data_IF_329484590777
#
_entry.id   IF_329484590777
#
_cell.length_a   1.000
_cell.length_b   1.000
_cell.length_c   1.000
_cell.angle_alpha   90.00
_cell.angle_beta   90.00
_cell.angle_gamma   90.00
#
_symmetry.space_group_name_H-M   'P 1'
#
loop_
_entity.id
_entity.type
_entity.pdbx_description
1 polymer ?
#
# COMPACT_ATOMS: atom_id res chain seq x y z
N UNK A 1 14.94 19.89 -5.62
CA UNK A 1 14.94 19.98 -7.42
C UNK A 1 13.45 19.68 -7.56
N UNK A 2 12.95 20.34 -8.45
CA UNK A 2 11.53 19.83 -9.21
C UNK A 2 11.28 19.00 -10.38
N UNK A 3 12.54 17.83 -10.32
CA UNK A 3 12.26 16.56 -11.39
C UNK A 3 11.83 15.33 -9.94
N UNK A 4 10.99 15.86 -8.89
CA UNK A 4 10.16 14.51 -7.93
C UNK A 4 9.09 14.07 -8.23
N UNK A 5 8.28 15.93 -8.86
CA UNK A 5 7.12 15.90 -8.71
C UNK A 5 6.33 15.21 -10.33
N UNK A 6 7.26 15.19 -11.15
CA UNK A 6 6.37 14.60 -12.37
C UNK A 6 6.30 13.32 -12.30
N UNK A 7 7.78 12.07 -12.25
CA UNK A 7 7.23 11.23 -11.56
C UNK A 7 6.37 10.27 -11.13
N UNK A 8 5.96 11.14 -9.76
CA UNK A 8 4.19 10.99 -9.24
C UNK A 8 3.08 10.92 -9.97
N UNK A 9 3.31 11.18 -11.14
CA UNK A 9 1.94 12.02 -11.79
C UNK A 9 1.36 10.41 -12.69
N UNK A 10 2.50 9.90 -12.98
CA UNK A 10 2.06 8.56 -13.79
C UNK A 10 1.66 7.66 -13.47
N UNK A 11 2.16 6.76 -11.79
CA UNK A 11 1.64 5.69 -11.40
C UNK A 11 0.57 5.50 -11.35
N UNK A 12 -0.01 4.74 -12.03
CA UNK A 12 -1.64 4.39 -12.03
C UNK A 12 -1.57 3.41 -10.86
N UNK A 13 -2.25 3.93 -9.56
CA UNK A 13 -2.59 3.34 -8.74
C UNK A 13 -3.53 1.76 -9.10
N UNK A 14 -3.79 1.27 -8.07
CA UNK A 14 -4.07 -0.06 -8.81
C UNK A 14 -4.74 -0.43 -7.14
N UNK A 15 -6.15 -0.97 -6.91
CA UNK A 15 -6.93 -1.61 -5.75
C UNK A 15 -7.36 -2.89 -5.94
N UNK A 16 -6.82 -3.68 -5.01
CA UNK A 16 -7.53 -5.12 -5.00
C UNK A 16 -8.47 -5.45 -5.00
N UNK A 17 -8.96 -6.16 -6.03
CA UNK A 17 -10.42 -6.29 -6.07
C UNK A 17 -10.71 -7.97 -6.35
N UNK A 18 -11.56 -8.73 -6.04
CA UNK A 18 -12.63 -9.95 -6.19
C UNK A 18 -13.71 -9.66 -6.62
N UNK A 19 -13.93 -10.04 -7.97
CA UNK A 19 -14.67 -9.95 -8.89
C UNK A 19 -15.62 -11.02 -9.29
N UNK A 20 -16.97 -10.65 -9.23
CA UNK A 20 -17.90 -11.41 -9.26
C UNK A 20 -17.91 -12.05 -10.82
N UNK A 21 -18.15 -13.28 -10.11
CA UNK A 21 -17.84 -13.84 -12.06
C UNK A 21 -16.75 -14.96 -13.01
N UNK A 22 -15.70 -14.38 -11.78
CA UNK A 22 -14.67 -15.10 -12.57
C UNK A 22 -13.87 -15.66 -11.42
N UNK A 23 -12.80 -15.88 -11.90
CA UNK A 23 -11.68 -16.58 -11.34
C UNK A 23 -11.29 -15.93 -9.90
N UNK A 24 -11.25 -14.65 -10.07
CA UNK A 24 -11.26 -13.98 -8.81
C UNK A 24 -11.60 -13.91 -7.47
N UNK A 25 -12.06 -15.10 -6.71
CA UNK A 25 -12.83 -15.36 -5.87
C UNK A 25 -12.23 -14.90 -4.68
N UNK A 26 -13.07 -14.18 -3.32
CA UNK A 26 -12.68 -14.19 -1.90
C UNK A 26 -11.67 -15.19 -1.64
N UNK A 27 -12.29 -16.65 -1.64
CA UNK A 27 -11.57 -17.42 -1.34
C UNK A 27 -9.95 -17.58 -2.25
N UNK A 28 -10.04 -17.31 -3.19
CA UNK A 28 -8.57 -17.70 -4.02
C UNK A 28 -7.54 -16.31 -3.63
N UNK A 29 -8.34 -15.08 -3.39
CA UNK A 29 -7.81 -13.80 -2.58
C UNK A 29 -7.59 -14.28 -1.22
N UNK A 30 -8.02 -15.05 0.05
CA UNK A 30 -7.71 -15.13 1.04
C UNK A 30 -6.32 -16.12 0.24
N UNK A 31 -6.73 -16.71 -0.06
CA UNK A 31 -5.39 -18.09 -0.34
C UNK A 31 -3.87 -17.43 -0.68
N UNK A 32 -3.96 -16.76 -1.84
CA UNK A 32 -2.95 -15.96 -2.48
C UNK A 32 -2.24 -14.86 -1.39
N UNK A 33 -3.20 -14.28 -0.39
CA UNK A 33 -2.65 -13.38 0.57
C UNK A 33 -2.04 -14.22 1.51
N UNK A 34 -2.60 -15.43 1.77
CA UNK A 34 -1.74 -16.46 2.34
C UNK A 34 -0.38 -16.72 2.35
N UNK A 35 -0.67 -17.17 1.25
CA UNK A 35 0.73 -17.50 0.94
C UNK A 35 1.99 -16.13 0.53
N UNK A 36 1.79 -15.26 0.64
CA UNK A 36 1.88 -13.89 0.26
C UNK A 36 2.64 -13.59 1.85
N UNK A 37 2.00 -13.92 2.95
CA UNK A 37 2.23 -13.55 4.51
C UNK A 37 2.62 -14.78 5.13
N UNK A 38 3.11 -15.93 4.33
CA UNK A 38 3.48 -16.98 4.66
C UNK A 38 2.39 -17.83 6.20
N UNK A 39 1.40 -16.99 5.82
CA UNK A 39 0.29 -17.99 6.86
C UNK A 39 0.06 -17.13 7.85
N UNK A 40 0.97 -15.91 8.48
CA UNK A 40 1.12 -14.95 9.15
C UNK A 40 -0.72 -13.69 8.80
N UNK A 41 -1.59 -14.08 8.83
CA UNK A 41 -2.45 -13.10 9.03
C UNK A 41 -4.25 -13.71 9.09
N UNK A 42 -4.70 -12.54 9.68
CA UNK A 42 -6.21 -13.01 9.89
C UNK A 42 -7.26 -13.27 8.86
N UNK A 43 -7.39 -14.50 8.55
CA UNK A 43 -8.20 -15.00 7.43
C UNK A 43 -9.50 -14.29 7.45
N UNK A 44 -10.33 -14.59 8.50
CA UNK A 44 -11.83 -14.21 8.58
C UNK A 44 -11.67 -12.92 8.32
N UNK A 45 -10.70 -11.53 8.35
CA UNK A 45 -10.84 -10.38 8.11
C UNK A 45 -10.70 -10.02 6.73
N UNK A 46 -9.48 -10.75 6.08
CA UNK A 46 -9.02 -10.84 4.77
C UNK A 46 -9.91 -11.31 4.29
N UNK A 47 -11.10 -12.10 4.30
CA UNK A 47 -12.16 -12.60 3.52
C UNK A 47 -13.54 -11.71 3.25
N UNK A 48 -13.88 -11.56 4.74
CA UNK A 48 -14.93 -10.00 4.71
C UNK A 48 -14.18 -9.02 3.82
N UNK A 49 -12.86 -8.43 3.93
CA UNK A 49 -12.44 -7.53 2.93
C UNK A 49 -12.91 -7.79 1.67
N UNK A 50 -12.17 -9.07 1.30
CA UNK A 50 -12.13 -9.26 -0.04
C UNK A 50 -13.50 -9.53 -0.83
N UNK A 51 -14.63 -9.82 -0.31
CA UNK A 51 -16.32 -10.08 -0.51
C UNK A 51 -16.36 -8.47 -0.77
N UNK A 52 -16.17 -7.46 0.10
CA UNK A 52 -16.78 -5.92 -0.03
C UNK A 52 -15.97 -5.53 -1.56
N UNK A 53 -14.66 -5.57 -1.93
CA UNK A 53 -13.63 -4.87 -2.34
C UNK A 53 -15.01 -4.64 -3.98
N UNK A 54 -16.04 -5.30 -4.79
CA UNK A 54 -15.73 -5.07 -5.82
C UNK A 54 -17.24 -4.12 -5.42
N UNK A 55 -17.93 -4.21 -4.10
CA UNK A 55 -18.84 -2.92 -3.88
C UNK A 55 -18.31 -1.42 -3.66
N UNK A 56 -17.15 -1.54 -3.21
CA UNK A 56 -16.45 -0.41 -2.84
C UNK A 56 -15.69 0.27 -4.41
N UNK A 57 -15.30 -1.00 -4.87
CA UNK A 57 -14.82 -0.70 -6.63
C UNK A 57 -16.29 0.50 -7.07
N UNK A 58 -17.56 -0.46 -6.85
CA UNK A 58 -18.15 0.07 -7.87
C UNK A 58 -18.81 1.83 -7.46
N UNK A 59 -18.91 1.88 -5.48
CA UNK A 59 -19.01 3.33 -5.15
C UNK A 59 -18.17 4.35 -5.94
N UNK A 60 -16.38 3.46 -5.99
CA UNK A 60 -15.41 4.79 -6.32
C UNK A 60 -15.57 5.32 -7.80
N UNK A 61 -16.00 4.11 -8.64
CA UNK A 61 -16.70 4.46 -10.14
C UNK A 61 -17.81 5.23 -9.99
N UNK A 62 -18.91 5.64 -9.16
CA UNK A 62 -20.18 6.22 -9.19
C UNK A 62 -19.46 7.66 -8.46
N UNK A 63 -18.15 8.09 -7.35
CA UNK A 63 -18.08 8.97 -7.37
C UNK A 63 -17.00 9.68 -8.79
N UNK A 64 -16.62 8.98 -9.59
CA UNK A 64 -16.28 9.69 -10.98
C UNK A 64 -14.34 9.24 -11.11
N UNK A 65 -13.81 7.79 -10.29
CA UNK A 65 -12.94 7.31 -10.17
C UNK A 65 -12.80 6.49 -11.24
N UNK A 66 -11.91 6.64 -12.11
CA UNK A 66 -11.58 6.24 -13.63
C UNK A 66 -11.00 4.73 -13.64
N UNK A 67 -11.65 3.64 -13.59
CA UNK A 67 -11.06 2.29 -14.35
C UNK A 67 -10.66 1.89 -15.49
N UNK A 68 -9.68 2.15 -16.36
CA UNK A 68 -9.96 1.67 -17.19
C UNK A 68 -10.80 0.08 -17.70
N UNK A 69 -11.08 0.26 -18.74
CA UNK A 69 -11.44 -1.09 -19.44
C UNK A 69 -10.91 -1.02 -21.03
N UNK A 70 -10.81 -1.95 -21.79
CA UNK A 70 -10.67 -2.49 -22.97
C UNK A 70 -11.53 -2.50 -23.68
N UNK A 71 -11.16 -2.77 -25.09
CA UNK A 71 -12.56 -2.30 -25.66
C UNK A 71 -13.74 -3.84 -25.80
N UNK A 72 -13.54 -4.58 -24.82
CA UNK A 72 -14.45 -5.41 -24.95
C UNK A 72 -15.25 -5.27 -23.61
N UNK A 73 -14.96 -4.47 -22.88
CA UNK A 73 -15.26 -3.59 -21.40
C UNK A 73 -14.44 -4.45 -20.35
N UNK A 74 -13.28 -5.14 -20.14
CA UNK A 74 -12.12 -5.81 -19.16
C UNK A 74 -11.46 -4.99 -18.92
N UNK A 75 -11.72 -4.59 -17.46
CA UNK A 75 -10.83 -4.21 -16.36
C UNK A 75 -9.08 -4.35 -16.82
N UNK A 76 -8.45 -3.39 -16.78
CA UNK A 76 -7.11 -3.06 -16.71
C UNK A 76 -6.25 -4.16 -15.43
N UNK A 77 -6.20 -5.54 -15.58
CA UNK A 77 -6.04 -6.30 -14.19
C UNK A 77 -4.45 -6.74 -14.41
N UNK A 78 -3.47 -6.27 -13.39
CA UNK A 78 -2.17 -7.04 -12.85
C UNK A 78 -2.05 -8.12 -11.83
N UNK A 79 -1.91 -9.31 -12.33
CA UNK A 79 -1.14 -10.09 -11.22
C UNK A 79 0.50 -9.84 -10.47
N UNK A 80 -0.14 -9.45 -9.00
CA UNK A 80 1.25 -9.10 -8.19
C UNK A 80 1.87 -10.43 -7.54
N UNK A 81 0.81 -11.34 -7.22
CA UNK A 81 1.10 -12.65 -6.61
C UNK A 81 1.37 -13.58 -7.57
N UNK A 82 1.28 -14.69 -6.76
CA UNK A 82 1.36 -15.99 -7.57
C UNK A 82 0.34 -16.50 -8.37
N UNK A 83 -0.58 -16.18 -7.44
CA UNK A 83 -1.81 -16.64 -8.22
C UNK A 83 -2.94 -15.28 -8.37
N UNK A 84 -4.22 -15.52 -9.41
CA UNK A 84 -5.55 -14.55 -9.40
C UNK A 84 -4.70 -12.76 -10.07
N UNK A 85 -5.48 -12.33 -11.21
CA UNK A 85 -5.52 -10.76 -11.32
C UNK A 85 -6.24 -9.92 -10.19
N UNK A 86 -5.88 -10.14 -9.36
CA UNK A 86 -6.53 -9.25 -8.26
C UNK A 86 -6.43 -7.57 -8.15
N UNK A 87 -5.58 -7.35 -8.84
CA UNK A 87 -4.86 -5.60 -8.89
C UNK A 87 -5.80 -5.16 -10.36
N UNK A 88 -6.65 -4.31 -10.26
CA UNK A 88 -6.97 -3.29 -11.08
C UNK A 88 -6.77 -1.99 -11.08
N UNK A 89 -6.19 -1.72 -12.45
CA UNK A 89 -5.60 -0.25 -12.60
C UNK A 89 -6.46 1.05 -12.29
N UNK A 90 -5.94 1.97 -11.55
CA UNK A 90 -6.58 3.11 -12.05
C UNK A 90 -6.41 4.01 -12.83
N UNK A 91 -6.75 5.04 -13.62
CA UNK A 91 -6.22 6.40 -14.18
C UNK A 91 -6.24 8.08 -13.28
N UNK A 92 -7.07 7.62 -12.09
CA UNK A 92 -7.51 9.01 -11.24
C UNK A 92 -6.31 9.07 -10.59
N UNK A 93 -5.20 10.03 -10.73
CA UNK A 93 -4.63 10.59 -9.72
C UNK A 93 -4.80 11.29 -8.60
N UNK A 94 -5.79 11.81 -8.36
CA UNK A 94 -6.42 12.92 -7.60
C UNK A 94 -7.58 11.59 -6.59
N UNK A 95 -7.56 10.47 -6.59
CA UNK A 95 -8.23 9.49 -5.35
C UNK A 95 -8.90 10.46 -4.54
N UNK A 96 -7.28 10.51 -3.53
CA UNK A 96 -7.50 11.27 -2.70
C UNK A 96 -8.46 12.51 -2.27
N UNK A 97 -8.38 13.50 -3.76
CA UNK A 97 -9.22 14.52 -3.68
C UNK A 97 -10.96 14.09 -3.85
N UNK A 98 -10.64 13.43 -4.61
CA UNK A 98 -12.36 12.55 -4.66
C UNK A 98 -12.55 12.60 -2.77
N UNK A 99 -12.01 11.26 -2.40
CA UNK A 99 -12.11 11.12 -1.27
C UNK A 99 -12.68 11.85 -0.27
N UNK A 100 -11.68 13.36 -0.24
CA UNK A 100 -12.54 13.86 0.89
C UNK A 100 -13.41 15.17 0.16
N UNK A 101 -13.11 15.09 -0.99
CA UNK A 101 -14.80 15.84 -1.07
C UNK A 101 -16.06 15.18 -0.77
N UNK A 102 -15.87 13.97 -1.34
CA UNK A 102 -17.06 13.23 -0.88
C UNK A 102 -17.15 12.94 1.10
N UNK A 103 -15.81 13.11 1.84
CA UNK A 103 -16.14 13.12 3.45
C UNK A 103 -16.62 14.45 3.26
N UNK A 104 -16.37 15.65 2.95
CA UNK A 104 -17.37 16.57 3.00
C UNK A 104 -18.53 16.81 2.72
N UNK A 105 -18.80 16.26 1.68
CA UNK A 105 -20.20 16.42 0.55
C UNK A 105 -21.30 14.87 1.67
N UNK A 106 -20.86 14.55 2.58
CA UNK A 106 -21.29 13.57 3.93
C UNK A 106 -21.33 14.15 4.97
N UNK A 107 -20.80 15.56 5.04
CA UNK A 107 -20.81 16.25 6.30
C UNK A 107 -19.43 15.93 6.95
N UNK A 108 -18.84 15.31 6.92
CA UNK A 108 -17.54 15.22 7.81
C UNK A 108 -16.72 16.40 8.32
N UNK A 109 -16.07 17.08 9.28
CA UNK A 109 -15.69 17.95 9.49
C UNK A 109 -14.20 17.66 9.53
N UNK A 110 -13.26 18.01 8.62
CA UNK A 110 -11.85 18.14 8.99
C UNK A 110 -10.99 18.97 9.72
N UNK A 111 -10.43 18.37 10.72
CA UNK A 111 -9.23 19.22 11.44
C UNK A 111 -7.91 19.28 10.57
N UNK A 112 -7.15 20.04 9.77
CA UNK A 112 -6.09 19.78 9.01
C UNK A 112 -5.09 20.11 10.15
N UNK A 113 -3.84 19.54 10.11
CA UNK A 113 -2.80 20.03 10.92
C UNK A 113 -2.62 19.78 12.78
N UNK A 114 -3.83 18.94 12.94
CA UNK A 114 -3.36 18.56 13.96
C UNK A 114 -2.76 16.99 14.04
N UNK A 115 -1.87 16.69 14.88
CA UNK A 115 -1.05 15.49 15.21
C UNK A 115 -1.27 15.09 16.36
N UNK A 116 -2.78 13.67 16.61
CA UNK A 116 -3.25 12.90 17.41
C UNK A 116 -2.36 12.92 18.26
N UNK A 117 -2.49 12.63 19.67
CA UNK A 117 -1.16 12.19 20.77
C UNK A 117 -1.61 11.44 21.45
N UNK A 118 -2.96 11.23 21.94
CA UNK A 118 -3.58 9.92 22.89
C UNK A 118 -5.01 9.98 22.44
N UNK A 119 -5.26 8.63 23.02
CA UNK A 119 -6.93 8.75 22.94
C UNK A 119 -7.44 8.94 24.11
N UNK A 120 -8.45 9.78 24.29
CA UNK A 120 -9.11 9.40 26.02
C UNK A 120 -10.18 8.36 25.98
N UNK A 121 -9.92 8.37 27.27
CA UNK A 121 -10.93 7.22 27.75
C UNK A 121 -12.05 7.58 29.35
N UNK A 122 -12.61 6.42 29.08
CA UNK A 122 -13.80 6.81 30.48
C UNK A 122 -13.77 5.07 30.71
N UNK A 123 -13.45 5.26 31.66
CA UNK A 123 -13.26 3.39 32.11
C UNK A 123 -12.40 3.16 31.45
N UNK A 124 -12.78 2.13 30.94
CA UNK A 124 -12.72 1.07 29.62
C UNK A 124 -12.65 1.35 28.16
N UNK A 125 -13.59 2.30 28.30
CA UNK A 125 -14.33 2.99 26.99
C UNK A 125 -13.56 4.07 26.04
N UNK A 126 -13.27 4.54 25.08
CA UNK A 126 -12.12 5.07 24.22
C UNK A 126 -13.64 6.05 24.34
N UNK A 127 -13.66 7.72 24.02
CA UNK A 127 -14.48 8.86 24.19
C UNK A 127 -13.82 9.87 23.31
N UNK A 128 -12.75 9.35 22.76
CA UNK A 128 -12.66 10.77 21.58
C UNK A 128 -10.78 10.23 21.63
N UNK A 129 -10.44 11.64 21.27
CA UNK A 129 -9.06 11.63 20.96
C UNK A 129 -8.66 13.46 21.45
N UNK A 130 -7.06 13.47 21.65
CA UNK A 130 -6.10 14.45 21.97
C UNK A 130 -5.54 14.87 20.62
N UNK A 131 -4.95 16.14 20.68
CA UNK A 131 -4.29 16.74 19.60
C UNK A 131 -3.42 17.62 20.03
N UNK A 132 -2.37 18.34 19.01
CA UNK A 132 -2.00 19.72 18.83
C UNK A 132 -1.96 19.84 17.52
N UNK A 133 -2.43 21.33 17.78
CA UNK A 133 -1.83 21.89 16.27
C UNK A 133 -0.82 22.45 16.01
N UNK A 134 0.27 21.39 15.30
CA UNK A 134 1.19 21.39 14.71
C UNK A 134 1.64 23.14 14.66
N UNK A 135 0.87 24.24 14.14
CA UNK A 135 1.29 25.77 13.87
C UNK A 135 1.33 26.35 15.05
N UNK A 136 0.27 25.84 15.38
CA UNK A 136 0.05 27.39 16.88
C UNK A 136 0.15 26.86 18.02
N UNK A 137 0.29 25.51 18.12
CA UNK A 137 0.80 24.92 19.59
C UNK A 137 -0.74 24.24 20.10
N UNK A 138 -1.53 24.69 19.96
CA UNK A 138 -3.37 24.40 20.72
C UNK A 138 -3.37 23.39 20.84
N UNK A 139 -3.98 22.81 21.81
CA UNK A 139 -4.52 21.57 22.14
C UNK A 139 -5.90 21.63 21.73
N UNK A 140 -6.28 20.15 20.67
CA UNK A 140 -7.53 20.21 20.49
C UNK A 140 -8.14 19.04 21.17
N UNK A 141 -8.93 19.13 21.52
CA UNK A 141 -10.07 17.86 22.42
C UNK A 141 -11.36 17.41 21.45
N UNK A 142 -11.02 16.59 21.25
CA UNK A 142 -12.58 15.88 20.10
C UNK A 142 -12.82 14.59 20.84
N UNK A 143 -14.78 14.80 21.37
CA UNK A 143 -15.24 13.51 22.20
C UNK A 143 -15.54 13.37 21.27
N UNK A 144 -16.02 11.87 20.75
CA UNK A 144 -16.54 10.81 20.22
C UNK A 144 -16.86 9.56 20.64
N UNK A 145 -18.62 9.49 20.31
CA UNK A 145 -18.92 7.88 20.79
C UNK A 145 -17.88 6.86 20.49
N UNK A 146 -17.60 6.66 19.78
CA UNK A 146 -16.21 5.73 18.74
C UNK A 146 -14.76 6.71 17.97
N UNK A 147 -14.01 6.44 17.69
CA UNK A 147 -13.13 6.73 17.22
C UNK A 147 -12.16 5.38 16.07
N UNK A 148 -12.07 5.96 14.87
CA UNK A 148 -11.30 5.15 13.90
C UNK A 148 -10.08 5.28 13.76
N UNK A 149 -8.85 4.06 14.11
CA UNK A 149 -7.56 4.98 13.81
C UNK A 149 -7.60 4.62 12.24
N UNK A 150 -6.81 5.30 11.27
CA UNK A 150 -6.05 5.25 10.31
C UNK A 150 -5.27 5.81 9.89
N UNK A 151 -4.06 5.61 10.52
CA UNK A 151 -2.81 6.45 10.81
C UNK A 151 -1.69 5.48 9.91
N UNK A 152 -1.96 4.98 9.47
CA UNK A 152 -1.17 3.89 8.31
C UNK A 152 -0.08 2.76 9.35
N UNK A 153 0.83 2.52 8.61
CA UNK A 153 1.60 1.53 8.68
C UNK A 153 2.84 2.15 9.85
N UNK A 154 3.89 1.75 10.24
CA UNK A 154 5.07 1.93 10.54
C UNK A 154 6.25 1.82 9.46
N UNK A 155 6.68 2.65 8.98
CA UNK A 155 7.90 2.92 7.51
C UNK A 155 9.29 2.25 8.30
N UNK A 156 9.58 2.23 9.83
CA UNK A 156 10.84 2.05 10.10
C UNK A 156 10.68 0.98 11.19
N UNK A 157 9.72 0.48 11.10
CA UNK A 157 9.86 -0.63 11.91
C UNK A 157 10.57 -2.24 11.68
N UNK A 158 11.10 -2.27 12.59
CA UNK A 158 12.03 -3.63 12.56
C UNK A 158 13.52 -3.51 11.98
N UNK A 159 13.85 -1.65 11.34
CA UNK A 159 15.00 -1.76 11.23
C UNK A 159 15.74 -0.47 11.84
N UNK A 160 16.15 -0.82 12.97
CA UNK A 160 15.96 0.55 13.70
C UNK A 160 17.84 1.56 13.25
N UNK A 161 18.30 0.72 12.82
CA UNK A 161 19.84 1.09 11.67
C UNK A 161 19.69 1.61 10.67
N UNK A 162 18.46 1.51 9.84
CA UNK A 162 18.15 2.22 8.71
C UNK A 162 17.95 4.41 9.04
N UNK A 163 18.89 4.69 9.21
CA UNK A 163 18.83 6.41 9.20
C UNK A 163 18.38 6.92 7.94
N UNK A 164 18.00 6.47 7.12
CA UNK A 164 18.02 6.74 5.58
C UNK A 164 16.30 7.32 5.87
N UNK A 165 16.19 8.46 5.44
CA UNK A 165 14.92 9.20 5.26
C UNK A 165 14.13 8.61 4.06
N UNK A 166 15.40 8.57 2.67
CA UNK A 166 14.77 7.82 1.37
C UNK A 166 15.34 6.17 1.37
N UNK A 167 14.95 5.52 0.92
CA UNK A 167 14.05 4.28 0.70
C UNK A 167 13.75 3.75 1.68
N UNK A 168 12.65 4.24 2.22
CA UNK A 168 11.18 3.42 3.04
C UNK A 168 10.27 4.22 1.66
N UNK A 169 9.21 3.07 1.44
CA UNK A 169 8.29 2.51 0.58
C UNK A 169 7.34 3.73 0.94
N UNK A 170 7.15 3.73 2.28
CA UNK A 170 5.82 4.93 2.90
C UNK A 170 6.41 5.62 3.03
N UNK A 171 5.24 6.95 3.91
CA UNK A 171 5.92 8.06 4.91
C UNK A 171 6.52 7.96 5.53
N UNK A 172 7.93 8.42 5.73
CA UNK A 172 8.99 8.39 7.17
C UNK A 172 8.56 8.64 8.25
N UNK A 173 7.74 9.72 8.37
CA UNK A 173 6.55 10.07 9.32
C UNK A 173 6.55 9.14 10.15
N UNK A 174 5.74 7.73 9.52
CA UNK A 174 5.33 7.11 9.98
C UNK A 174 5.63 6.44 10.54
N UNK A 175 5.74 6.61 11.63
CA UNK A 175 6.30 5.95 13.52
C UNK A 175 6.01 4.96 14.26
N UNK A 176 4.55 4.84 13.77
CA UNK A 176 3.69 3.33 14.05
C UNK A 176 2.95 4.23 15.97
N UNK A 177 2.82 5.92 15.95
CA UNK A 177 1.84 6.47 16.96
C UNK A 177 0.73 5.76 16.80
N UNK A 178 -0.21 5.04 16.09
CA UNK A 178 -1.63 4.30 15.73
C UNK A 178 -1.66 3.23 16.46
N UNK A 179 -0.17 2.44 16.39
CA UNK A 179 0.02 1.22 17.64
C UNK A 179 -0.20 1.85 18.65
N UNK A 180 0.87 2.61 19.08
CA UNK A 180 1.80 3.11 20.22
C UNK A 180 -0.13 3.46 21.42
N UNK A 181 -0.87 4.11 20.26
CA UNK A 181 -2.35 5.05 20.83
C UNK A 181 -3.39 4.09 21.62
N UNK A 182 -3.39 3.25 20.39
CA UNK A 182 -4.38 1.89 20.11
C UNK A 182 -3.78 1.00 21.96
N UNK A 183 -2.21 0.59 21.88
CA UNK A 183 -2.17 -0.11 22.68
C UNK A 183 -2.46 0.57 24.37
N UNK A 184 -1.94 1.43 24.39
CA UNK A 184 -2.23 2.80 25.80
C UNK A 184 -3.43 3.06 26.02
N UNK A 185 -4.37 2.59 24.96
CA UNK A 185 -5.75 2.61 25.45
C UNK A 185 -6.31 1.26 25.37
N UNK A 186 -5.02 0.15 25.58
CA UNK A 186 -6.22 -1.18 26.20
C UNK A 186 -6.21 -1.99 24.99
N UNK A 187 -6.09 -1.90 23.73
CA UNK A 187 -6.27 -2.72 22.36
C UNK A 187 -4.74 -3.62 22.80
N UNK A 188 -5.44 -5.19 21.97
CA UNK A 188 -4.37 -5.97 22.10
C UNK A 188 -4.02 -5.57 20.43
N UNK A 189 -3.11 -6.54 20.29
CA UNK A 189 -1.77 -6.62 19.12
C UNK A 189 -1.70 -7.64 18.47
N UNK A 190 -1.84 -7.82 17.25
CA UNK A 190 -1.49 -8.98 16.55
C UNK A 190 -0.51 -8.36 15.12
N UNK A 191 -0.06 -9.13 14.58
CA UNK A 191 0.54 -9.87 13.34
C UNK A 191 2.19 -8.70 13.84
N UNK A 192 2.93 -8.33 14.60
CA UNK A 192 3.87 -7.76 14.50
C UNK A 192 5.07 -8.71 14.54
N UNK A 193 4.91 -10.41 14.71
CA UNK A 193 5.91 -11.12 13.71
C UNK A 193 6.25 -10.80 12.64
N UNK A 194 5.04 -10.56 11.97
CA UNK A 194 4.93 -10.22 10.35
C UNK A 194 6.03 -8.89 10.10
N UNK A 195 7.04 -8.89 9.19
CA UNK A 195 7.85 -7.30 8.83
C UNK A 195 7.55 -7.47 7.18
N UNK A 196 7.18 -6.82 6.26
CA UNK A 196 6.89 -6.43 5.18
C UNK A 196 8.24 -6.06 4.38
N UNK A 197 9.19 -6.62 4.08
CA UNK A 197 9.68 -6.06 3.32
C UNK A 197 9.76 -5.92 1.88
N UNK A 198 9.87 -4.69 1.48
CA UNK A 198 9.72 -4.28 0.12
C UNK A 198 11.46 -3.92 -0.58
N UNK A 199 11.60 -4.01 -1.54
CA UNK A 199 12.66 -4.05 -2.42
C UNK A 199 12.24 -2.49 -3.50
N UNK A 200 12.91 -1.88 -3.35
CA UNK A 200 13.00 -0.43 -4.07
C UNK A 200 13.93 0.13 -4.90
N UNK A 201 13.66 0.83 -5.85
CA UNK A 201 14.99 1.13 -7.01
C UNK A 201 15.50 2.06 -6.04
N UNK A 202 16.66 2.09 -5.41
CA UNK A 202 18.11 3.25 -4.84
C UNK A 202 17.65 4.51 -5.65
N UNK A 203 17.31 5.28 -4.68
CA UNK A 203 17.29 6.93 -4.96
C UNK A 203 15.76 7.35 -5.23
N UNK A 204 15.36 6.01 -5.60
CA UNK A 204 13.73 6.22 -5.80
C UNK A 204 12.85 5.67 -5.08
N UNK A 205 11.96 6.51 -4.22
CA UNK A 205 10.85 5.82 -3.01
C UNK A 205 9.75 6.15 -3.93
N UNK A 206 9.44 4.94 -4.62
CA UNK A 206 8.20 4.40 -5.52
C UNK A 206 8.32 3.06 -5.70
N UNK A 207 7.13 2.49 -5.94
CA UNK A 207 6.90 0.80 -6.32
C UNK A 207 7.45 0.61 -7.47
N UNK A 208 8.53 1.23 -7.96
CA UNK A 208 8.54 0.92 -9.50
C UNK A 208 9.02 -0.20 -9.56
N UNK A 209 9.62 -1.12 -8.82
CA UNK A 209 10.06 -2.28 -9.18
C UNK A 209 9.52 -3.34 -9.86
N UNK A 210 7.80 -2.95 -8.96
CA UNK A 210 6.83 -4.15 -9.53
C UNK A 210 6.09 -3.67 -10.88
N UNK A 211 5.80 -2.27 -11.53
CA UNK A 211 5.87 -1.38 -12.55
C UNK A 211 6.79 -2.25 -13.73
N UNK A 212 7.91 -2.08 -13.29
CA UNK A 212 9.04 -2.40 -14.47
C UNK A 212 8.69 -4.21 -14.47
N UNK A 213 8.78 -5.07 -13.36
CA UNK A 213 8.43 -6.47 -13.66
C UNK A 213 7.48 -7.02 -14.73
N UNK A 214 6.48 -5.78 -14.09
CA UNK A 214 5.08 -6.14 -14.68
C UNK A 214 5.14 -5.74 -16.57
N UNK A 215 5.90 -4.96 -16.94
CA UNK A 215 6.45 -4.93 -18.43
C UNK A 215 7.18 -5.17 -18.88
N UNK A 216 8.22 -6.49 -18.49
CA UNK A 216 8.79 -7.44 -18.71
C UNK A 216 10.45 -7.11 -18.46
N UNK A 217 10.24 -6.45 -17.28
CA UNK A 217 11.97 -6.25 -16.86
C UNK A 217 12.47 -7.54 -16.36
N UNK A 218 13.83 -7.82 -16.49
CA UNK A 218 14.67 -8.72 -15.67
C UNK A 218 15.23 -8.63 -14.37
N UNK A 219 14.93 -9.33 -13.53
CA UNK A 219 16.18 -9.03 -12.76
C UNK A 219 17.62 -9.70 -12.38
N UNK A 220 18.43 -8.92 -12.43
CA UNK A 220 19.71 -9.39 -12.09
C UNK A 220 20.26 -9.71 -10.72
N UNK A 221 21.12 -10.05 -10.53
CA UNK A 221 21.52 -10.65 -9.32
C UNK A 221 23.36 -9.38 -9.26
N UNK A 222 23.99 -9.88 -8.27
CA UNK A 222 25.60 -9.30 -8.49
C UNK A 222 26.41 -9.72 -8.85
N UNK A 223 25.98 -11.30 -9.68
CA UNK A 223 26.93 -11.79 -10.77
C UNK A 223 26.59 -11.49 -12.34
N UNK A 224 25.46 -10.73 -12.46
CA UNK A 224 24.51 -10.54 -13.82
C UNK A 224 23.76 -11.90 -14.37
N UNK A 225 23.78 -12.44 -13.62
CA UNK A 225 23.16 -14.03 -13.46
C UNK A 225 21.00 -13.36 -13.22
N UNK A 226 20.52 -13.93 -13.88
CA UNK A 226 18.89 -13.68 -13.75
C UNK A 226 18.24 -14.74 -12.98
N UNK A 227 17.30 -14.65 -11.87
CA UNK A 227 16.91 -15.52 -10.85
C UNK A 227 15.60 -15.71 -10.61
N UNK A 228 14.79 -14.85 -11.60
CA UNK A 228 13.47 -15.16 -11.42
C UNK A 228 12.99 -16.66 -11.55
N UNK A 229 13.34 -16.83 -12.30
CA UNK A 229 12.75 -18.51 -12.32
C UNK A 229 13.03 -19.64 -11.51
N UNK A 230 14.09 -19.06 -10.51
CA UNK A 230 15.06 -19.65 -9.70
C UNK A 230 14.04 -19.72 -7.95
N UNK A 231 12.98 -18.32 -8.18
CA UNK A 231 12.71 -18.45 -7.42
C UNK A 231 11.12 -17.67 -7.28
N UNK A 232 10.04 -18.48 -7.45
CA UNK A 232 9.24 -18.57 -6.95
C UNK A 232 7.99 -17.68 -6.26
N UNK A 233 7.56 -16.16 -6.67
CA UNK A 233 7.26 -15.92 -6.23
C UNK A 233 7.48 -14.38 -5.64
N UNK A 234 6.92 -13.38 -4.46
CA UNK A 234 7.52 -12.06 -4.10
C UNK A 234 8.58 -11.96 -3.57
N UNK A 235 9.06 -13.05 -2.67
CA UNK A 235 10.63 -13.23 -2.27
C UNK A 235 11.37 -13.43 -2.53
N UNK A 236 11.48 -13.59 -3.96
CA UNK A 236 12.75 -14.02 -4.67
C UNK A 236 14.00 -13.00 -5.05
N UNK A 237 13.69 -11.86 -4.33
CA UNK A 237 15.09 -11.14 -4.46
C UNK A 237 15.28 -11.30 -2.97
N UNK A 238 14.48 -11.57 -1.59
CA UNK A 238 14.73 -11.85 -0.23
C UNK A 238 15.87 -12.91 -0.26
N UNK A 239 15.39 -14.24 -0.75
CA UNK A 239 16.57 -15.38 -1.33
C UNK A 239 17.78 -14.74 -1.58
N UNK A 240 17.92 -14.34 -3.02
CA UNK A 240 19.03 -13.80 -3.64
C UNK A 240 19.56 -13.08 -2.63
N UNK A 241 19.09 -12.02 -2.02
CA UNK A 241 20.04 -11.15 -0.73
C UNK A 241 20.47 -11.91 0.43
N UNK A 242 19.50 -12.74 0.60
CA UNK A 242 19.86 -13.36 2.16
C UNK A 242 21.20 -14.71 1.86
N UNK A 243 21.48 -14.98 0.33
CA UNK A 243 22.27 -15.82 -0.50
C UNK A 243 23.57 -14.98 -0.35
N UNK A 244 23.48 -13.83 0.07
CA UNK A 244 24.36 -12.73 -0.30
C UNK A 244 25.06 -12.27 -2.15
N UNK A 245 24.07 -12.18 -2.59
CA UNK A 245 24.13 -12.08 -4.17
C UNK A 245 23.46 -10.92 -4.64
N UNK A 246 23.69 -10.02 -3.67
CA UNK A 246 22.83 -8.50 -4.25
C UNK A 246 24.17 -8.08 -4.19
N UNK A 247 24.68 -6.59 -4.46
CA UNK A 247 23.11 -5.78 -5.35
C UNK A 247 22.34 -6.13 -6.37
N UNK A 248 21.15 -6.33 -6.16
CA UNK A 248 20.29 -6.77 -7.26
C UNK A 248 20.35 -5.67 -8.40
N UNK A 249 19.91 -5.89 -9.39
CA UNK A 249 19.80 -4.85 -10.74
C UNK A 249 18.42 -5.15 -11.73
N UNK A 250 17.52 -3.95 -11.93
CA UNK A 250 16.55 -4.53 -13.18
C UNK A 250 17.11 -3.93 -14.47
N UNK A 251 17.23 -5.04 -15.54
CA UNK A 251 17.53 -4.91 -16.64
C UNK A 251 16.23 -4.94 -17.60
N UNK A 252 16.13 -3.75 -18.29
CA UNK A 252 15.27 -2.82 -19.44
C UNK A 252 16.04 -3.09 -20.67
N UNK A 253 16.88 -3.21 -21.17
CA UNK A 253 17.99 -3.08 -22.31
C UNK A 253 16.92 -4.10 -23.49
N UNK A 254 16.48 -5.06 -23.42
CA UNK A 254 15.70 -5.84 -23.91
C UNK A 254 14.02 -5.20 -24.36
N UNK A 255 13.54 -4.79 -23.60
CA UNK A 255 12.82 -3.62 -23.34
C UNK A 255 12.61 -2.71 -25.15
N UNK A 256 11.54 -2.87 -25.43
CA UNK A 256 11.29 -2.03 -26.86
C UNK A 256 10.79 -0.46 -26.43
N UNK A 257 11.16 0.11 -26.92
CA UNK A 257 11.00 1.56 -26.54
C UNK A 257 9.71 2.30 -26.05
N UNK A 258 8.86 1.78 -26.69
CA UNK A 258 7.31 1.76 -26.38
C UNK A 258 7.14 1.73 -24.78
N UNK A 259 8.08 0.12 -24.34
CA UNK A 259 7.24 -0.68 -23.30
C UNK A 259 8.74 0.40 -22.60
N UNK A 260 9.27 0.94 -22.79
CA UNK A 260 10.16 2.16 -21.75
C UNK A 260 9.26 2.88 -21.08
N UNK A 261 9.15 3.33 -22.13
CA UNK A 261 8.15 4.64 -22.12
C UNK A 261 7.12 4.57 -21.16
N UNK A 262 6.48 3.33 -21.46
CA UNK A 262 5.24 2.55 -20.86
C UNK A 262 5.85 3.04 -18.88
N UNK A 263 6.66 2.73 -18.61
CA UNK A 263 7.75 2.32 -17.48
C UNK A 263 8.17 4.05 -17.32
N UNK A 264 8.36 5.16 -17.81
CA UNK A 264 8.29 6.27 -17.66
C UNK A 264 7.18 7.47 -17.55
N UNK A 265 6.09 6.80 -18.14
CA UNK A 265 5.11 7.40 -18.30
C UNK A 265 4.34 7.26 -17.06
#
# INVERSE_FOLDING_TARGET
SPRGSHLRRHLRPAVRVSIPGTEETPELYVETNGEACQGIMDEPVNYVMAQRTWAVMQELIDWGVCFPVDEKGEYDKLQIHNKGKFCITMKEPELKTILAAKAHEYGAEVYNRIMTLRLLKDGDRVCGAVGINVRTGEIVVCKAKSVILCSGGTARFGLPENGYLYGVYDFPGNTGDGYVMAYRAGAELSGFEYTLVYYIIKDINAPLLYITLTRGAHLLNAFAQEFQENHPGIHLMHSEHMALRGPMRIDMRHLSEEKIREVEE
#
